data_IF_643571387338
#
_entry.id   IF_643571387338
#
_cell.length_a   1.000
_cell.length_b   1.000
_cell.length_c   1.000
_cell.angle_alpha   90.00
_cell.angle_beta   90.00
_cell.angle_gamma   90.00
#
_symmetry.space_group_name_H-M   'P 1'
#
loop_
_entity.id
_entity.type
_entity.pdbx_description
1 polymer ?
#
# COMPACT_ATOMS: atom_id res chain seq x y z
N UNK A 1 4.21 -0.13 -28.89
CA UNK A 1 4.86 1.14 -28.69
C UNK A 1 5.98 0.34 -27.65
N UNK A 2 6.99 0.95 -28.03
CA UNK A 2 8.46 0.89 -27.18
C UNK A 2 8.65 2.03 -26.10
N UNK A 3 8.85 1.24 -25.09
CA UNK A 3 9.82 2.70 -24.06
C UNK A 3 11.01 1.78 -23.45
N UNK A 4 11.72 2.79 -23.41
CA UNK A 4 12.90 3.53 -22.93
C UNK A 4 13.23 3.52 -21.95
N UNK A 5 13.27 2.90 -20.77
CA UNK A 5 13.90 3.45 -19.26
C UNK A 5 15.05 3.57 -19.29
N UNK A 6 15.52 4.18 -17.45
CA UNK A 6 17.34 4.22 -17.49
C UNK A 6 16.84 2.82 -16.20
N UNK A 7 16.05 2.09 -15.87
CA UNK A 7 16.05 0.96 -14.88
C UNK A 7 17.02 0.00 -15.36
N UNK A 8 17.69 -0.27 -14.35
CA UNK A 8 18.42 -1.63 -14.39
C UNK A 8 17.28 -2.58 -14.14
N UNK A 9 17.45 -3.60 -15.11
CA UNK A 9 16.64 -5.03 -14.68
C UNK A 9 17.40 -6.20 -13.64
N UNK A 10 18.53 -5.79 -13.32
CA UNK A 10 19.05 -6.67 -11.86
C UNK A 10 18.96 -6.28 -11.02
N UNK A 11 19.24 -4.39 -10.85
CA UNK A 11 18.83 -3.77 -9.58
C UNK A 11 17.60 -3.63 -9.16
N UNK A 12 16.53 -3.83 -10.36
CA UNK A 12 15.26 -4.12 -10.08
C UNK A 12 14.66 -4.82 -9.26
N UNK A 13 15.45 -6.12 -9.72
CA UNK A 13 15.05 -7.92 -8.77
C UNK A 13 15.56 -7.78 -7.79
N UNK A 14 16.75 -6.85 -7.86
CA UNK A 14 17.30 -7.08 -6.01
C UNK A 14 16.24 -6.20 -4.95
N UNK A 15 16.22 -4.55 -5.50
CA UNK A 15 15.77 -4.43 -5.02
C UNK A 15 13.79 -4.91 -4.29
N UNK A 16 13.16 -5.27 -5.35
CA UNK A 16 12.08 -5.88 -4.99
C UNK A 16 12.11 -6.81 -4.13
N UNK A 17 13.14 -8.23 -4.19
CA UNK A 17 13.69 -8.98 -3.27
C UNK A 17 13.55 -8.60 -2.00
N UNK A 18 14.31 -6.88 -2.05
CA UNK A 18 14.87 -6.80 -0.56
C UNK A 18 13.73 -6.26 0.06
N UNK A 19 13.01 -6.04 -0.43
CA UNK A 19 11.81 -5.14 0.02
C UNK A 19 10.75 -5.86 0.41
N UNK A 20 10.89 -7.17 -0.48
CA UNK A 20 9.71 -7.89 -0.02
C UNK A 20 10.11 -8.65 1.12
N UNK A 21 11.60 -9.00 1.18
CA UNK A 21 12.35 -10.16 2.28
C UNK A 21 11.98 -9.02 3.38
N UNK A 22 12.36 -7.80 3.80
CA UNK A 22 12.83 -7.28 4.99
C UNK A 22 10.84 -6.90 5.30
N UNK A 23 9.78 -6.63 3.90
CA UNK A 23 8.31 -6.76 4.88
C UNK A 23 7.84 -8.20 5.36
N UNK A 24 8.19 -9.29 4.79
CA UNK A 24 7.99 -10.33 5.19
C UNK A 24 8.80 -10.93 6.39
N UNK A 25 9.66 -10.73 6.20
CA UNK A 25 10.46 -11.28 7.70
C UNK A 25 10.66 -10.72 8.74
N UNK A 26 10.32 -9.38 8.75
CA UNK A 26 10.46 -8.26 9.96
C UNK A 26 9.40 -6.93 10.43
N UNK A 27 8.87 -6.84 9.13
CA UNK A 27 8.09 -5.53 9.23
C UNK A 27 6.62 -5.87 9.65
N UNK A 28 6.22 -6.83 9.01
CA UNK A 28 4.49 -7.35 8.46
C UNK A 28 4.77 -7.93 10.14
N UNK A 29 5.56 -8.94 10.48
CA UNK A 29 5.50 -9.37 11.83
C UNK A 29 5.13 -8.56 13.05
N UNK A 30 5.66 -7.92 13.12
CA UNK A 30 6.04 -6.54 14.45
C UNK A 30 4.73 -5.99 14.25
N UNK A 31 4.17 -5.43 12.89
CA UNK A 31 3.22 -4.64 13.30
C UNK A 31 1.60 -6.09 13.22
N UNK A 32 1.47 -7.00 12.89
CA UNK A 32 0.76 -8.28 13.52
C UNK A 32 0.64 -8.15 15.08
N UNK A 33 2.17 -8.59 15.34
CA UNK A 33 2.05 -8.45 16.71
C UNK A 33 1.53 -7.74 17.82
N UNK A 34 2.05 -5.99 17.55
CA UNK A 34 1.73 -5.06 17.77
C UNK A 34 0.35 -4.77 18.15
N UNK A 35 -0.19 -5.24 17.29
CA UNK A 35 -2.06 -4.87 17.06
C UNK A 35 -2.99 -6.42 17.28
N UNK A 36 -1.89 -7.22 17.68
CA UNK A 36 -2.89 -8.74 17.62
C UNK A 36 -4.35 -8.99 18.70
N UNK A 37 -4.07 -7.76 19.28
CA UNK A 37 -4.99 -7.20 21.08
C UNK A 37 -5.76 -5.90 20.74
N UNK A 38 -5.55 -5.43 19.20
CA UNK A 38 -6.42 -3.99 19.40
C UNK A 38 -7.55 -4.44 18.80
N UNK A 39 -8.44 -3.84 18.94
CA UNK A 39 -10.11 -3.58 18.52
C UNK A 39 -10.14 -3.33 17.29
N UNK A 40 -9.46 -2.72 17.13
CA UNK A 40 -9.58 -1.81 15.59
C UNK A 40 -8.25 -1.17 14.90
N UNK A 41 -7.67 -0.81 13.79
CA UNK A 41 -6.42 -0.80 13.28
C UNK A 41 -6.90 0.56 13.51
N UNK A 42 -7.76 1.90 13.46
CA UNK A 42 -8.06 3.03 13.58
C UNK A 42 -7.30 3.36 14.60
N UNK A 43 -6.95 3.73 15.59
CA UNK A 43 -6.13 3.53 17.18
C UNK A 43 -7.16 5.15 17.31
N UNK A 44 -6.68 5.84 16.64
CA UNK A 44 -6.51 7.64 17.45
C UNK A 44 -7.74 7.89 16.57
N UNK A 45 -9.02 6.93 15.51
CA UNK A 45 -10.17 7.46 15.39
C UNK A 45 -11.22 7.51 15.75
N UNK A 46 -12.50 8.44 15.47
CA UNK A 46 -13.75 8.41 16.33
C UNK A 46 -14.49 6.72 15.38
N UNK A 47 -15.33 6.52 16.07
CA UNK A 47 -16.01 5.57 15.22
C UNK A 47 -16.94 6.07 14.12
N UNK A 48 -17.38 7.66 14.00
CA UNK A 48 -17.91 8.07 12.98
C UNK A 48 -16.46 8.14 11.88
N UNK A 49 -15.51 8.99 11.92
CA UNK A 49 -14.39 8.65 11.40
C UNK A 49 -14.16 6.91 10.60
N UNK A 50 -14.24 5.98 11.76
CA UNK A 50 -13.40 4.90 11.08
C UNK A 50 -14.76 4.47 9.98
N UNK A 51 -16.14 4.31 10.30
CA UNK A 51 -17.62 4.26 9.72
C UNK A 51 -17.17 5.11 8.14
N UNK A 52 -16.71 6.11 8.26
CA UNK A 52 -16.24 6.93 7.01
C UNK A 52 -15.29 6.59 6.28
N UNK A 53 -13.37 6.45 6.66
CA UNK A 53 -12.88 5.85 6.19
C UNK A 53 -13.43 4.18 5.51
N UNK A 54 -14.04 3.39 6.25
CA UNK A 54 -14.74 2.02 5.71
C UNK A 54 -15.69 2.51 4.28
N UNK A 55 -16.68 3.25 4.54
CA UNK A 55 -17.48 3.60 3.63
C UNK A 55 -17.12 4.11 2.23
N UNK A 56 -16.12 4.75 2.18
CA UNK A 56 -15.18 5.41 1.66
C UNK A 56 -14.47 4.48 0.65
N UNK A 57 -13.91 3.16 0.91
CA UNK A 57 -12.97 2.07 0.85
C UNK A 57 -13.78 1.20 -0.28
N UNK A 58 -15.03 1.37 0.78
CA UNK A 58 -16.13 0.23 -0.11
C UNK A 58 -16.65 0.82 -1.24
N UNK A 59 -16.92 2.23 -1.36
CA UNK A 59 -17.26 2.71 -2.38
C UNK A 59 -16.47 2.93 -3.47
N UNK A 60 -15.19 2.95 -3.06
CA UNK A 60 -13.83 2.96 -4.12
C UNK A 60 -13.50 1.33 -4.63
N UNK A 61 -13.94 0.61 -4.01
CA UNK A 61 -13.38 -0.93 -4.32
C UNK A 61 -14.17 -0.71 -5.99
N UNK A 62 -13.56 -2.15 -6.82
CA UNK A 62 -13.78 -1.90 -8.28
C UNK A 62 -15.27 -3.23 -7.76
N UNK A 63 -15.36 -4.29 -6.81
CA UNK A 63 -16.43 -4.97 -6.94
C UNK A 63 -17.77 -4.11 -6.18
N UNK A 64 -17.80 -2.90 -6.16
CA UNK A 64 -18.63 -1.65 -5.62
C UNK A 64 -19.12 -1.30 -7.47
N UNK A 65 -18.33 -0.69 -8.03
CA UNK A 65 -18.83 -0.75 -9.47
C UNK A 65 -18.89 -1.54 -10.12
N UNK A 66 -18.84 -2.65 -9.84
CA UNK A 66 -19.41 -3.81 -10.70
C UNK A 66 -20.44 -4.02 -10.29
N UNK A 67 -21.05 -3.97 -9.01
CA UNK A 67 -22.01 -4.05 -8.56
C UNK A 67 -23.02 -2.79 -8.92
N UNK A 68 -22.36 -1.93 -8.91
CA UNK A 68 -23.41 -0.88 -9.26
C UNK A 68 -23.96 -0.75 -11.40
N UNK A 69 -22.64 -0.99 -11.82
CA UNK A 69 -22.65 -1.02 -13.22
C UNK A 69 -24.01 -2.16 -13.58
N UNK A 70 -24.14 -3.02 -12.64
CA UNK A 70 -24.68 -4.67 -12.70
C UNK A 70 -26.53 -4.19 -12.67
N UNK A 71 -26.67 -3.29 -11.91
CA UNK A 71 -28.17 -2.63 -11.45
C UNK A 71 -28.30 -2.54 -10.57
N UNK A 72 -27.61 -3.12 -9.39
CA UNK A 72 -27.50 -3.47 -7.68
C UNK A 72 -27.67 -1.91 -6.97
N UNK A 73 -28.81 -1.98 -5.97
CA UNK A 73 -29.23 -0.69 -5.34
C UNK A 73 -27.69 -0.94 -4.24
N UNK A 74 -27.62 0.58 -3.70
CA UNK A 74 -26.80 0.96 -2.50
C UNK A 74 -27.20 -0.06 -1.37
N UNK A 75 -28.19 -0.51 -1.05
CA UNK A 75 -28.74 -1.67 -0.12
C UNK A 75 -28.35 -2.97 -0.08
N UNK A 76 -28.20 -2.97 -1.43
CA UNK A 76 -28.01 -4.65 -2.01
C UNK A 76 -26.28 -4.53 -2.28
N UNK A 77 -25.62 -3.81 -2.61
CA UNK A 77 -24.19 -3.99 -2.55
C UNK A 77 -23.50 -3.56 -1.33
N UNK A 78 -23.85 -2.58 -0.37
CA UNK A 78 -23.75 -2.85 1.62
C UNK A 78 -23.94 -4.54 1.71
N UNK A 79 -25.20 -4.95 1.73
CA UNK A 79 -25.62 -6.13 2.18
C UNK A 79 -24.61 -6.96 1.46
N UNK A 80 -24.26 -7.40 0.24
CA UNK A 80 -23.12 -8.27 -0.47
C UNK A 80 -21.78 -8.25 0.41
N UNK A 81 -21.28 -6.79 0.88
CA UNK A 81 -20.40 -6.69 1.42
C UNK A 81 -20.19 -7.39 3.19
N UNK A 82 -21.65 -7.52 3.57
CA UNK A 82 -21.20 -8.07 4.47
C UNK A 82 -21.35 -9.58 5.00
N UNK A 83 -21.61 -10.62 3.49
CA UNK A 83 -21.58 -11.61 2.94
C UNK A 83 -20.27 -12.47 3.02
N UNK A 84 -19.99 -12.94 3.16
CA UNK A 84 -18.53 -14.19 3.00
C UNK A 84 -18.90 -15.04 1.81
N UNK A 85 -17.43 -14.53 0.99
CA UNK A 85 -17.03 -14.84 -0.45
C UNK A 85 -16.01 -15.81 -0.31
N UNK A 86 -15.55 -16.48 -1.21
CA UNK A 86 -14.34 -16.82 -1.48
C UNK A 86 -13.26 -15.89 -2.48
N UNK A 87 -12.05 -15.67 -2.01
CA UNK A 87 -11.60 -14.88 -2.73
C UNK A 87 -10.25 -14.84 -2.26
N UNK A 88 -8.94 -14.15 -2.83
CA UNK A 88 -7.63 -13.95 -3.23
C UNK A 88 -7.47 -12.82 -2.11
N UNK A 89 -6.77 -12.95 -1.24
CA UNK A 89 -6.04 -11.41 -0.32
C UNK A 89 -4.52 -11.32 -1.04
N UNK A 90 -3.95 -10.78 -0.48
CA UNK A 90 -2.36 -10.38 -1.03
C UNK A 90 -2.20 -10.73 0.68
N UNK A 91 -0.75 -11.43 0.79
CA UNK A 91 0.11 -11.34 1.66
C UNK A 91 1.93 -11.66 1.82
N UNK A 92 2.44 -10.96 2.33
CA UNK A 92 3.96 -10.79 1.87
C UNK A 92 4.64 -12.39 1.72
N UNK A 93 3.59 -13.62 1.86
CA UNK A 93 4.35 -14.92 1.77
C UNK A 93 3.53 -15.40 -0.13
N UNK A 94 3.13 -14.72 -0.15
CA UNK A 94 1.81 -14.94 -1.78
C UNK A 94 0.08 -14.62 -1.67
N UNK A 95 -0.31 -14.98 -2.60
CA UNK A 95 -1.76 -14.67 -2.62
C UNK A 95 -2.23 -16.25 -1.64
N UNK A 96 -3.31 -15.75 -1.06
CA UNK A 96 -4.08 -16.49 -0.44
C UNK A 96 -5.34 -16.83 -0.48
N UNK A 97 -5.90 -17.90 -0.88
CA UNK A 97 -7.70 -18.27 -0.89
C UNK A 97 -7.81 -17.96 0.79
N UNK A 98 -9.26 -17.51 0.80
CA UNK A 98 -9.69 -17.37 1.95
C UNK A 98 -11.29 -17.14 1.63
N UNK A 99 -12.04 -17.35 2.71
CA UNK A 99 -13.76 -17.23 3.08
C UNK A 99 -13.76 -16.07 3.99
N UNK A 100 -13.87 -14.80 3.12
CA UNK A 100 -14.06 -13.57 4.58
C UNK A 100 -15.25 -12.85 3.22
N UNK A 101 -15.59 -11.70 4.32
CA UNK A 101 -16.11 -10.65 3.74
C UNK A 101 -15.59 -10.04 3.33
N UNK A 102 -16.13 -9.21 1.67
CA UNK A 102 -15.70 -8.43 0.92
C UNK A 102 -15.11 -6.62 2.13
N UNK A 103 -15.84 -6.44 3.28
CA UNK A 103 -15.61 -5.46 4.34
C UNK A 103 -14.65 -6.39 4.95
N UNK A 104 -13.93 -7.23 5.40
CA UNK A 104 -12.60 -7.86 6.05
C UNK A 104 -11.87 -7.88 4.87
N UNK A 105 -11.79 -8.05 3.74
CA UNK A 105 -10.80 -8.08 2.90
C UNK A 105 -10.16 -6.75 2.69
N UNK A 106 -10.96 -5.33 2.51
CA UNK A 106 -10.49 -4.29 2.88
C UNK A 106 -9.63 -4.03 4.19
N UNK A 107 -10.25 -4.27 5.23
CA UNK A 107 -9.88 -4.01 6.82
C UNK A 107 -8.13 -5.30 6.73
N UNK A 108 -7.91 -6.22 6.23
CA UNK A 108 -7.12 -7.13 5.82
C UNK A 108 -6.02 -6.20 4.77
N UNK A 109 -6.65 -5.45 3.74
CA UNK A 109 -5.63 -5.08 2.62
C UNK A 109 -5.02 -3.62 4.01
N UNK A 110 -5.75 -2.94 4.41
CA UNK A 110 -5.39 -1.74 5.51
C UNK A 110 -4.21 -2.39 6.14
N UNK A 111 -4.33 -3.36 6.82
CA UNK A 111 -3.24 -4.36 7.60
C UNK A 111 -2.05 -4.26 6.64
N UNK A 112 -1.62 -4.64 5.25
CA UNK A 112 -0.45 -4.64 4.90
C UNK A 112 0.09 -3.53 4.90
N UNK A 113 1.43 -3.49 5.93
CA UNK A 113 2.30 -2.28 5.55
C UNK A 113 2.92 -2.01 4.16
N UNK A 114 3.32 -0.86 3.93
CA UNK A 114 3.64 -0.59 2.84
C UNK A 114 5.15 -0.01 2.63
N UNK A 115 6.10 -0.29 1.76
CA UNK A 115 6.86 0.50 1.66
C UNK A 115 7.46 0.52 0.28
N UNK A 116 7.92 1.62 0.03
CA UNK A 116 8.81 1.69 -1.49
C UNK A 116 10.35 2.51 -1.35
N UNK A 117 10.73 1.66 -2.82
CA UNK A 117 12.27 2.09 -2.48
C UNK A 117 12.43 2.80 -4.22
N UNK A 118 13.82 3.66 -4.17
CA UNK A 118 14.36 4.07 -5.28
C UNK A 118 15.16 4.12 -5.57
N UNK A 119 16.31 3.83 -6.11
CA UNK A 119 18.05 3.88 -6.58
C UNK A 119 18.49 4.82 -7.28
N UNK A 120 18.77 6.03 -7.56
CA UNK A 120 19.23 6.74 -8.27
C UNK A 120 20.75 6.70 -9.03
N UNK A 121 21.45 6.82 -9.51
CA UNK A 121 22.56 7.06 -10.35
C UNK A 121 23.08 8.42 -9.36
N UNK A 122 23.70 8.66 -8.88
CA UNK A 122 24.10 10.45 -8.40
C UNK A 122 24.73 10.80 -8.79
N UNK A 123 25.54 10.45 -10.40
CA UNK A 123 25.85 11.50 -11.34
C UNK A 123 25.12 11.43 -12.36
N UNK A 124 24.49 10.74 -12.74
CA UNK A 124 23.28 11.25 -13.73
C UNK A 124 22.26 11.18 -13.42
N UNK A 125 21.24 11.31 -12.18
CA UNK A 125 20.31 11.78 -12.06
C UNK A 125 19.49 10.44 -12.37
N UNK A 126 19.44 9.22 -12.84
CA UNK A 126 18.94 8.32 -13.12
C UNK A 126 18.44 7.42 -12.53
N UNK A 127 16.95 7.00 -12.77
CA UNK A 127 16.48 5.85 -11.81
C UNK A 127 16.72 4.55 -12.23
N UNK A 128 17.39 3.95 -11.10
CA UNK A 128 18.47 2.66 -11.34
C UNK A 128 16.92 1.36 -10.88
N UNK A 129 16.39 1.21 -9.86
CA UNK A 129 14.77 0.85 -9.84
C UNK A 129 14.12 1.75 -8.74
N UNK A 130 12.81 1.17 -8.98
CA UNK A 130 11.97 1.80 -8.66
C UNK A 130 11.00 0.68 -8.42
N UNK A 131 10.46 0.82 -6.88
CA UNK A 131 9.57 -0.22 -5.98
C UNK A 131 8.40 0.91 -5.46
N UNK A 132 7.45 1.46 -6.06
CA UNK A 132 6.11 2.00 -5.70
C UNK A 132 5.35 1.91 -4.44
N UNK A 133 5.51 0.01 -4.24
CA UNK A 133 4.68 -0.30 -3.40
C UNK A 133 4.80 -1.84 -3.66
N UNK A 134 4.00 -2.92 -2.54
CA UNK A 134 4.27 -4.21 -2.20
C UNK A 134 3.75 -5.20 -3.58
N UNK A 135 2.78 -4.52 -4.08
CA UNK A 135 2.26 -5.78 -5.55
C UNK A 135 1.41 -4.51 -6.04
N UNK A 136 1.45 -4.53 -7.33
CA UNK A 136 0.38 -3.67 -8.20
C UNK A 136 -1.03 -3.60 -8.50
N UNK A 137 -1.07 -5.45 -8.43
CA UNK A 137 -2.39 -5.51 -8.50
C UNK A 137 -3.08 -5.30 -7.60
N UNK A 138 -2.01 -5.20 -6.36
CA UNK A 138 -3.91 -5.44 -4.90
C UNK A 138 -3.79 -3.34 -4.39
N UNK A 139 -2.07 -2.87 -4.57
CA UNK A 139 -2.26 -1.54 -4.02
C UNK A 139 -1.37 -0.50 -5.20
N UNK A 140 -2.34 0.15 -6.23
CA UNK A 140 -2.06 0.58 -7.30
C UNK A 140 -1.68 2.15 -6.94
N UNK A 141 -1.75 2.76 -5.63
CA UNK A 141 -1.13 3.80 -4.94
C UNK A 141 0.36 3.70 -4.85
N UNK A 142 1.03 4.73 -5.40
CA UNK A 142 2.35 4.63 -5.31
C UNK A 142 2.99 5.40 -4.70
N UNK A 143 3.22 4.89 -3.27
CA UNK A 143 4.25 5.12 -1.87
C UNK A 143 5.14 6.06 -2.33
N UNK A 144 6.29 5.79 -3.38
CA UNK A 144 7.45 6.90 -3.84
C UNK A 144 6.92 7.85 -4.30
N UNK A 145 5.88 8.25 -5.56
CA UNK A 145 5.79 9.62 -5.99
C UNK A 145 4.49 9.63 -5.71
N UNK A 146 3.29 9.14 -5.00
CA UNK A 146 2.33 9.87 -4.50
C UNK A 146 2.07 9.95 -2.45
N UNK A 147 2.96 9.37 -2.21
CA UNK A 147 2.60 9.37 -0.98
C UNK A 147 3.24 10.30 0.16
N UNK A 148 2.60 11.01 0.60
CA UNK A 148 2.91 12.45 1.47
C UNK A 148 3.32 11.92 3.23
N UNK A 149 4.39 12.32 3.80
CA UNK A 149 4.63 11.77 4.72
C UNK A 149 5.78 13.22 5.63
N UNK A 150 5.16 13.87 7.09
CA UNK A 150 6.60 14.58 7.63
C UNK A 150 8.00 14.33 7.44
N UNK A 151 8.08 15.45 6.68
CA UNK A 151 10.33 15.25 6.15
C UNK A 151 10.85 14.70 7.45
N UNK A 152 10.62 15.12 8.59
CA UNK A 152 11.41 15.34 9.58
C UNK A 152 12.88 15.26 9.42
N UNK A 153 13.92 14.80 9.96
CA UNK A 153 15.34 14.55 9.15
C UNK A 153 15.71 14.68 8.12
N UNK A 154 15.06 14.13 7.49
CA UNK A 154 15.41 13.76 6.09
C UNK A 154 16.05 15.05 4.85
N UNK A 155 15.03 16.40 5.70
CA UNK A 155 15.53 17.15 5.17
C UNK A 155 16.44 17.72 5.56
N UNK A 156 17.62 17.22 6.47
CA UNK A 156 19.00 17.33 6.53
C UNK A 156 19.85 17.97 5.80
N UNK A 157 19.59 16.83 4.67
CA UNK A 157 20.62 16.72 3.54
C UNK A 157 20.66 18.24 3.02
N UNK A 158 19.52 18.40 2.33
CA UNK A 158 18.98 19.62 1.53
C UNK A 158 19.64 21.10 2.35
N UNK A 159 19.18 21.25 3.92
CA UNK A 159 19.79 21.82 4.42
C UNK A 159 21.13 22.16 4.78
N UNK A 160 21.61 21.54 4.89
CA UNK A 160 23.36 21.38 4.84
C UNK A 160 24.07 21.32 3.54
N UNK A 161 23.59 21.19 2.65
CA UNK A 161 23.94 21.46 1.45
C UNK A 161 23.67 23.22 0.88
N UNK A 162 22.44 23.53 1.18
CA UNK A 162 22.25 25.02 1.18
C UNK A 162 23.35 25.70 2.45
N UNK A 163 23.31 25.35 3.22
CA UNK A 163 24.45 25.96 4.25
C UNK A 163 25.63 26.21 4.06
N UNK A 164 26.00 25.18 3.31
CA UNK A 164 27.29 24.89 2.84
C UNK A 164 28.00 25.63 1.05
N UNK A 165 26.78 25.63 0.74
CA UNK A 165 26.66 26.79 -1.17
C UNK A 165 26.65 27.96 -0.57
N UNK A 166 26.28 28.61 0.57
CA UNK A 166 25.95 30.39 0.90
C UNK A 166 26.57 30.63 2.30
N UNK A 167 27.87 29.67 2.48
CA UNK A 167 28.30 29.96 3.71
C UNK A 167 30.55 30.22 3.21
#
# INVERSE_FOLDING_TARGET
LKIYTTVNSTMQKYAEQAVQKQMQSVIQPRMDAQYRNTKTLFIDATREERERIMRHAIRYSDRYREMEDAGASAKQIMAAFDKPCSMKVFTYRGERDTLMTPRDSILHHKRIMRASFVALDPRTGYVKAYVGGPNFRYFKYDMAKQGKRQIGSTIKPFVYTFAIDHL
#
